data_IF_998276076698
#
_entry.id   IF_998276076698
#
_cell.length_a   1.000
_cell.length_b   1.000
_cell.length_c   1.000
_cell.angle_alpha   90.00
_cell.angle_beta   90.00
_cell.angle_gamma   90.00
#
_symmetry.space_group_name_H-M   'P 1'
#
loop_
_entity.id
_entity.type
_entity.pdbx_description
1 polymer ?
#
# COMPACT_ATOMS: atom_id res chain seq x y z
N UNK A 1 0.47 25.08 28.31
CA UNK A 1 1.55 24.39 29.25
C UNK A 1 1.84 23.36 28.19
N UNK A 2 3.00 24.07 26.93
CA UNK A 2 3.92 23.04 26.06
C UNK A 2 4.89 22.02 27.07
N UNK A 3 4.80 21.07 27.40
CA UNK A 3 5.71 20.19 27.32
C UNK A 3 6.57 19.90 26.27
N UNK A 4 7.73 20.08 26.85
CA UNK A 4 9.18 19.75 25.89
C UNK A 4 9.06 18.89 25.82
N UNK A 5 9.01 18.16 24.59
CA UNK A 5 9.47 17.15 23.97
C UNK A 5 10.76 16.03 25.08
N UNK A 6 10.44 15.15 25.62
CA UNK A 6 11.66 14.33 26.30
C UNK A 6 12.73 14.08 25.37
N UNK A 7 13.98 14.28 26.04
CA UNK A 7 15.10 13.77 25.20
C UNK A 7 15.07 12.16 24.29
N UNK A 8 14.23 11.57 24.86
CA UNK A 8 13.98 10.16 24.87
C UNK A 8 13.03 9.79 23.48
N UNK A 9 11.84 10.57 23.78
CA UNK A 9 10.91 10.80 22.37
C UNK A 9 11.67 11.07 21.00
N UNK A 10 12.13 12.54 21.21
CA UNK A 10 13.47 13.09 20.11
C UNK A 10 14.52 11.87 19.47
N UNK A 11 15.03 11.10 20.35
CA UNK A 11 16.05 10.11 20.20
C UNK A 11 15.50 9.10 19.18
N UNK A 12 14.55 8.63 19.88
CA UNK A 12 13.40 7.41 18.97
C UNK A 12 12.97 7.65 17.43
N UNK A 13 12.22 9.39 17.41
CA UNK A 13 11.89 9.70 16.30
C UNK A 13 13.33 9.68 15.06
N UNK A 14 14.68 10.57 15.88
CA UNK A 14 15.81 9.78 14.79
C UNK A 14 16.19 8.93 15.05
N UNK A 15 16.25 7.86 15.32
CA UNK A 15 16.54 6.73 15.19
C UNK A 15 15.46 5.97 13.99
N UNK A 16 14.37 6.37 14.33
CA UNK A 16 13.73 5.89 13.03
C UNK A 16 13.80 6.16 11.55
N UNK A 17 14.26 7.83 11.86
CA UNK A 17 15.07 8.57 10.16
C UNK A 17 16.07 8.00 9.97
N UNK A 18 17.04 7.90 10.66
CA UNK A 18 18.23 6.97 10.62
C UNK A 18 18.57 6.75 9.16
N UNK A 19 17.48 5.69 8.93
CA UNK A 19 17.79 4.77 7.70
C UNK A 19 17.23 6.07 6.00
N UNK A 20 16.06 6.58 6.73
CA UNK A 20 16.20 7.62 5.09
C UNK A 20 17.06 8.84 5.09
N UNK A 21 18.17 9.35 6.29
CA UNK A 21 18.85 10.19 6.24
C UNK A 21 19.82 9.11 5.60
N UNK A 22 20.59 8.61 6.16
CA UNK A 22 21.66 7.59 5.55
C UNK A 22 21.38 7.36 3.62
N UNK A 23 20.29 6.70 3.38
CA UNK A 23 20.01 6.13 2.36
C UNK A 23 19.56 7.93 1.04
N UNK A 24 19.35 9.34 1.54
CA UNK A 24 19.52 10.64 1.12
C UNK A 24 20.92 10.85 0.98
N UNK A 25 21.95 10.46 2.13
CA UNK A 25 23.40 10.89 1.84
C UNK A 25 23.82 10.07 0.81
N UNK A 26 23.38 8.60 0.76
CA UNK A 26 24.06 7.68 -0.44
C UNK A 26 23.42 7.98 -1.92
N UNK A 27 22.19 8.64 -1.54
CA UNK A 27 21.58 9.01 -2.91
C UNK A 27 22.25 10.23 -3.63
N UNK A 28 22.95 10.94 -2.71
CA UNK A 28 23.23 12.33 -3.07
C UNK A 28 24.64 12.20 -3.56
N UNK A 29 25.57 11.23 -2.82
CA UNK A 29 26.87 10.75 -3.11
C UNK A 29 26.52 10.00 -4.40
N UNK A 30 25.94 9.03 -4.99
CA UNK A 30 25.74 8.27 -6.22
C UNK A 30 25.32 9.55 -7.29
N UNK A 31 24.22 10.58 -6.71
CA UNK A 31 23.70 11.54 -7.80
C UNK A 31 25.37 11.83 -8.49
N UNK A 32 26.22 12.32 -7.83
CA UNK A 32 27.29 13.15 -8.38
C UNK A 32 28.43 12.25 -8.30
N UNK A 33 27.90 11.02 -8.34
CA UNK A 33 29.24 9.73 -8.04
C UNK A 33 30.64 10.38 -7.70
N UNK A 34 30.32 10.87 -6.54
CA UNK A 34 31.95 11.43 -5.85
C UNK A 34 31.90 10.67 -4.01
N UNK A 35 32.41 10.17 -4.06
CA UNK A 35 32.62 9.50 -2.79
C UNK A 35 33.71 10.61 -1.69
N UNK A 36 33.66 11.11 -1.95
CA UNK A 36 34.55 12.47 -0.70
C UNK A 36 33.75 12.97 0.07
N UNK A 37 34.73 13.16 1.17
CA UNK A 37 34.44 13.84 2.11
C UNK A 37 33.43 15.00 2.15
N UNK A 38 33.99 15.91 1.30
CA UNK A 38 32.58 17.23 0.86
C UNK A 38 31.58 16.21 0.64
N UNK A 39 31.52 15.85 -0.24
CA UNK A 39 30.29 14.96 -0.82
C UNK A 39 29.49 14.48 0.32
N UNK A 40 29.98 13.53 1.34
CA UNK A 40 29.04 13.68 2.37
C UNK A 40 28.99 14.44 3.34
N UNK A 41 29.66 15.27 3.26
CA UNK A 41 29.27 16.45 4.20
C UNK A 41 28.07 17.67 3.62
N UNK A 42 27.98 17.75 2.39
CA UNK A 42 27.28 18.86 1.80
C UNK A 42 26.07 17.11 1.82
N UNK A 43 26.14 16.15 1.14
CA UNK A 43 24.37 15.34 1.37
C UNK A 43 24.15 15.43 2.90
N UNK A 44 24.76 15.44 3.87
CA UNK A 44 24.41 15.43 5.41
C UNK A 44 23.87 16.59 4.97
N UNK A 45 24.30 17.68 5.13
CA UNK A 45 23.35 18.75 5.25
C UNK A 45 21.93 18.69 4.22
N UNK A 46 22.16 18.52 3.17
CA UNK A 46 21.35 18.83 2.06
C UNK A 46 20.09 17.38 2.71
N UNK A 47 20.54 16.04 3.49
CA UNK A 47 19.21 15.68 3.79
C UNK A 47 18.42 15.92 5.24
N UNK A 48 19.87 17.00 5.91
CA UNK A 48 18.78 17.66 7.47
C UNK A 48 17.64 18.45 6.70
N UNK A 49 18.45 19.41 5.41
CA UNK A 49 17.43 20.09 5.09
C UNK A 49 16.12 19.59 4.27
N UNK A 50 16.24 18.42 3.67
CA UNK A 50 15.17 17.98 2.72
C UNK A 50 14.32 17.74 4.10
N UNK A 51 14.57 16.79 5.45
CA UNK A 51 13.79 16.04 6.27
C UNK A 51 13.39 17.75 7.18
N UNK A 52 13.80 18.41 7.10
CA UNK A 52 12.94 19.54 8.06
C UNK A 52 12.06 20.57 7.23
N UNK A 53 12.57 20.34 5.84
CA UNK A 53 11.35 21.33 5.08
C UNK A 53 10.11 20.28 4.70
N UNK A 54 10.36 19.20 4.11
CA UNK A 54 10.04 18.32 3.79
C UNK A 54 9.44 17.36 5.34
N UNK A 55 8.55 17.55 5.78
CA UNK A 55 8.18 16.85 7.34
C UNK A 55 6.89 15.71 6.34
N UNK A 56 7.72 14.35 6.07
CA UNK A 56 7.51 13.45 5.99
C UNK A 56 6.82 12.53 7.16
N UNK A 57 5.81 12.74 7.65
CA UNK A 57 4.96 11.21 8.56
C UNK A 57 6.08 10.31 8.69
N UNK A 58 6.29 9.86 9.26
CA UNK A 58 6.82 8.32 9.35
C UNK A 58 6.51 7.55 8.88
N UNK A 59 6.60 6.57 8.00
CA UNK A 59 6.07 5.49 7.61
C UNK A 59 5.71 4.13 8.85
N UNK A 60 4.39 4.12 8.66
CA UNK A 60 4.65 2.92 10.22
C UNK A 60 4.83 1.83 9.11
N UNK A 61 6.64 1.56 8.86
CA UNK A 61 6.43 0.24 8.57
C UNK A 61 6.50 -0.82 9.64
N UNK A 62 5.62 -1.52 9.80
CA UNK A 62 5.60 -2.76 10.40
C UNK A 62 6.48 -3.31 11.63
N UNK A 63 8.01 -2.87 10.89
CA UNK A 63 9.49 -3.41 11.59
C UNK A 63 9.95 -4.65 10.67
N UNK A 64 8.49 -5.56 9.88
CA UNK A 64 8.93 -6.73 9.17
C UNK A 64 9.36 -6.69 7.51
N UNK A 65 10.46 -6.10 7.42
CA UNK A 65 10.56 -6.01 5.54
C UNK A 65 11.00 -7.47 5.37
N UNK A 66 10.93 -8.10 4.71
CA UNK A 66 11.27 -9.95 4.37
C UNK A 66 11.83 -9.44 2.56
N UNK A 67 13.04 -9.75 2.56
CA UNK A 67 13.25 -9.21 1.52
C UNK A 67 13.50 -10.45 0.34
N UNK A 68 13.18 -11.32 1.16
CA UNK A 68 13.16 -12.69 -0.28
C UNK A 68 11.60 -12.78 -0.56
N UNK A 69 10.85 -12.41 0.40
CA UNK A 69 9.36 -12.25 0.15
C UNK A 69 9.49 -11.02 -1.19
N UNK A 70 9.96 -9.73 -0.91
CA UNK A 70 10.09 -8.86 -2.27
C UNK A 70 10.70 -9.19 -3.14
N UNK A 71 11.76 -10.41 -3.17
CA UNK A 71 12.91 -10.38 -4.80
C UNK A 71 10.73 -11.47 -5.31
N UNK A 72 10.49 -12.68 -4.36
CA UNK A 72 9.48 -13.62 -5.08
C UNK A 72 8.35 -12.77 -5.11
N UNK A 73 8.08 -11.57 -4.87
CA UNK A 73 7.21 -10.88 -5.46
C UNK A 73 6.79 -9.73 -6.52
N UNK A 74 7.74 -9.58 -6.55
CA UNK A 74 9.04 -8.72 -7.74
C UNK A 74 8.79 -9.79 -8.89
N UNK A 75 9.76 -10.45 -8.46
CA UNK A 75 10.02 -12.10 -9.49
C UNK A 75 8.16 -12.42 -10.13
N UNK A 76 7.13 -12.23 -9.72
CA UNK A 76 5.69 -12.20 -10.26
C UNK A 76 5.39 -11.47 -10.87
N UNK A 77 5.29 -10.64 -9.74
CA UNK A 77 4.80 -9.10 -10.74
C UNK A 77 4.89 -9.00 -11.98
N UNK A 78 6.53 -9.02 -12.65
CA UNK A 78 7.07 -8.49 -13.84
C UNK A 78 6.90 -9.68 -14.78
N UNK A 79 6.38 -10.98 -14.16
CA UNK A 79 5.42 -11.89 -14.94
C UNK A 79 4.31 -11.54 -15.52
N UNK A 80 3.97 -11.07 -14.32
CA UNK A 80 2.37 -10.69 -14.38
C UNK A 80 2.13 -9.45 -15.65
N UNK A 81 2.65 -8.48 -15.28
CA UNK A 81 3.21 -7.39 -16.28
C UNK A 81 3.43 -7.39 -17.53
N UNK A 82 4.06 -8.59 -17.82
CA UNK A 82 4.51 -9.11 -19.07
C UNK A 82 3.45 -9.61 -20.09
N UNK A 83 2.83 -10.49 -19.01
CA UNK A 83 1.68 -11.07 -19.50
C UNK A 83 0.46 -10.21 -19.57
N UNK A 84 0.19 -9.67 -19.30
CA UNK A 84 -0.91 -8.20 -19.33
C UNK A 84 -0.98 -7.14 -20.27
N UNK A 85 0.95 -7.11 -20.52
CA UNK A 85 1.58 -6.29 -21.78
C UNK A 85 1.36 -6.90 -22.83
N UNK A 86 1.45 -8.19 -22.97
CA UNK A 86 1.71 -9.31 -23.98
C UNK A 86 -0.07 -9.29 -24.68
N UNK A 87 -1.13 -9.47 -23.51
CA UNK A 87 -2.17 -9.71 -23.94
C UNK A 87 -3.37 -8.13 -24.46
N UNK A 88 -3.15 -7.36 -23.49
CA UNK A 88 -3.30 -5.47 -23.83
C UNK A 88 -2.95 -5.78 -25.47
N UNK A 89 -1.71 -6.01 -26.29
CA UNK A 89 -0.95 -5.45 -27.30
C UNK A 89 -1.74 -6.46 -28.31
N UNK A 90 -1.99 -7.45 -28.17
CA UNK A 90 -2.67 -8.67 -28.83
C UNK A 90 -3.81 -7.47 -29.12
N UNK A 91 -4.80 -7.41 -28.36
CA UNK A 91 -6.29 -6.65 -28.19
C UNK A 91 -6.21 -5.64 -28.76
N UNK A 92 -5.21 -4.77 -29.22
CA UNK A 92 -4.39 -3.61 -29.42
C UNK A 92 -4.70 -3.91 -31.17
N UNK A 93 -4.11 -5.09 -31.69
CA UNK A 93 -3.65 -5.30 -33.00
C UNK A 93 -5.03 -6.31 -33.63
N UNK A 94 -5.99 -6.58 -32.35
CA UNK A 94 -7.01 -7.58 -32.83
C UNK A 94 -8.06 -6.69 -33.62
N UNK A 95 -8.93 -7.66 -34.60
CA UNK A 95 -9.53 -6.44 -34.98
C UNK A 95 -11.01 -6.37 -34.86
N UNK A 96 -11.18 -7.18 -32.96
CA UNK A 96 -12.41 -7.01 -32.21
C UNK A 96 -11.87 -5.87 -31.29
N UNK A 97 -12.44 -4.54 -31.13
CA UNK A 97 -11.88 -3.84 -30.38
C UNK A 97 -12.74 -4.19 -28.90
N UNK A 98 -12.30 -3.02 -28.12
CA UNK A 98 -12.18 -3.25 -26.58
C UNK A 98 -13.53 -3.62 -26.06
N UNK A 99 -14.36 -4.38 -25.98
CA UNK A 99 -15.82 -4.64 -25.04
C UNK A 99 -15.67 -3.87 -23.79
N UNK A 100 -17.17 -3.87 -23.57
CA UNK A 100 -17.60 -3.33 -21.72
C UNK A 100 -16.66 -2.87 -21.01
N UNK A 101 -16.47 -1.85 -20.08
CA UNK A 101 -15.51 -1.70 -19.24
C UNK A 101 -16.43 -1.54 -17.83
N UNK A 102 -15.81 -2.20 -16.68
CA UNK A 102 -16.38 -1.92 -15.52
C UNK A 102 -15.95 -1.22 -14.26
N UNK A 103 -16.61 -0.52 -13.58
CA UNK A 103 -16.15 -0.24 -12.32
C UNK A 103 -16.40 -1.09 -11.04
N UNK A 104 -15.05 -1.45 -10.35
CA UNK A 104 -15.07 -2.99 -9.55
C UNK A 104 -14.91 -2.56 -8.67
N UNK A 105 -15.39 -2.68 -7.23
CA UNK A 105 -15.40 -1.91 -6.05
C UNK A 105 -14.41 -3.47 -5.44
N UNK A 106 -13.15 -3.28 -4.88
CA UNK A 106 -12.42 -4.47 -4.32
C UNK A 106 -12.14 -3.54 -2.86
N UNK A 107 -12.89 -4.29 -1.85
CA UNK A 107 -12.64 -4.18 -0.97
C UNK A 107 -11.24 -5.21 0.18
N UNK A 108 -10.47 -4.18 0.15
CA UNK A 108 -9.23 -5.14 0.82
C UNK A 108 -9.08 -5.49 2.60
N UNK A 109 -8.48 -6.49 3.05
CA UNK A 109 -7.74 -7.03 3.99
C UNK A 109 -7.49 -5.96 4.95
N UNK A 110 -6.28 -5.29 4.56
CA UNK A 110 -5.14 -4.71 4.96
C UNK A 110 -5.64 -3.22 5.63
N UNK A 111 -5.41 -2.82 6.95
CA UNK A 111 -5.26 -1.13 6.87
C UNK A 111 -4.80 -0.72 7.00
N UNK A 112 -3.11 -0.68 6.60
CA UNK A 112 -1.81 0.08 6.20
C UNK A 112 -2.03 0.84 4.73
N UNK A 113 -2.79 1.69 5.11
CA UNK A 113 -2.18 2.91 3.85
C UNK A 113 -1.03 2.89 3.56
N UNK A 114 0.09 2.14 3.75
CA UNK A 114 1.15 2.03 2.80
C UNK A 114 1.21 0.81 2.13
N UNK A 115 0.37 -0.04 2.71
CA UNK A 115 0.49 -1.76 1.55
C UNK A 115 -1.19 -1.17 0.83
N UNK A 116 -2.04 -0.50 1.00
CA UNK A 116 -3.06 0.05 0.27
C UNK A 116 -2.05 0.41 -1.02
N UNK A 117 -1.71 1.24 -0.50
CA UNK A 117 -0.84 2.32 -2.18
C UNK A 117 -0.27 1.86 -2.43
N UNK A 118 0.58 0.67 -2.27
CA UNK A 118 1.49 0.01 -3.06
C UNK A 118 0.88 -1.29 -3.91
N UNK A 119 -0.33 -1.57 -3.48
CA UNK A 119 -1.63 -2.45 -3.80
C UNK A 119 -2.15 -1.60 -5.30
N UNK A 120 -2.31 -0.47 -5.02
CA UNK A 120 -3.01 0.43 -5.91
C UNK A 120 -1.56 0.92 -6.72
N UNK A 121 -0.91 0.79 -7.05
CA UNK A 121 0.44 0.80 -7.62
C UNK A 121 0.99 -0.30 -8.28
N UNK A 122 0.75 -1.01 -7.73
CA UNK A 122 0.91 -2.32 -8.15
C UNK A 122 -0.55 -3.05 -9.62
N UNK A 123 -1.32 -2.72 -9.07
CA UNK A 123 -2.44 -2.69 -10.00
C UNK A 123 -2.22 -1.96 -10.99
N UNK A 124 -1.92 -0.81 -10.92
CA UNK A 124 -1.98 0.86 -12.31
C UNK A 124 -1.06 0.43 -12.92
N UNK A 125 -0.08 -0.51 -12.62
CA UNK A 125 1.11 -0.92 -13.11
C UNK A 125 0.63 -1.67 -14.47
N UNK A 126 0.10 -2.85 -14.10
CA UNK A 126 -0.40 -4.01 -14.94
C UNK A 126 -1.75 -3.83 -15.86
N UNK A 127 -1.48 -4.05 -17.15
CA UNK A 127 -2.36 -3.65 -18.16
C UNK A 127 -3.77 -3.67 -17.89
N UNK A 128 -4.45 -3.74 -18.03
CA UNK A 128 -5.92 -4.62 -18.11
C UNK A 128 -7.07 -3.69 -16.85
N UNK A 129 -6.34 -2.74 -15.57
CA UNK A 129 -7.31 -2.10 -14.84
C UNK A 129 -6.69 -0.91 -14.11
N UNK A 130 -7.04 0.00 -14.11
CA UNK A 130 -6.48 1.21 -13.52
C UNK A 130 -6.92 1.82 -12.21
N UNK A 131 -6.73 1.73 -10.91
CA UNK A 131 -7.07 2.05 -9.37
C UNK A 131 -7.51 3.54 -9.78
N UNK A 132 -9.09 4.38 -10.07
CA UNK A 132 -9.94 5.37 -9.98
C UNK A 132 -9.78 6.12 -8.54
N UNK A 133 -10.16 5.29 -7.50
CA UNK A 133 -10.51 5.59 -6.42
C UNK A 133 -9.95 4.86 -5.18
N UNK A 134 -9.62 5.76 -4.02
CA UNK A 134 -8.61 4.84 -3.07
C UNK A 134 -9.48 5.22 -1.40
N UNK A 135 -10.40 4.83 -1.18
CA UNK A 135 -11.02 4.89 0.12
C UNK A 135 -10.62 4.37 1.00
N UNK A 136 -9.57 4.88 1.91
CA UNK A 136 -8.31 4.84 3.07
C UNK A 136 -9.47 4.46 4.24
N UNK A 137 -10.54 5.00 4.31
CA UNK A 137 -11.53 4.70 5.50
C UNK A 137 -12.12 3.28 5.72
N UNK A 138 -12.35 3.12 4.48
CA UNK A 138 -13.55 1.92 4.48
C UNK A 138 -12.29 0.68 3.73
N UNK A 139 -11.09 1.23 3.52
CA UNK A 139 -10.13 0.30 2.56
C UNK A 139 -10.71 -0.33 1.42
N UNK A 140 -11.29 0.45 0.77
CA UNK A 140 -11.68 -0.15 -0.66
C UNK A 140 -10.90 0.66 -1.72
N UNK A 141 -10.58 -0.01 -2.64
CA UNK A 141 -10.12 0.16 -4.47
C UNK A 141 -10.93 0.28 -5.39
N UNK A 142 -11.15 1.63 -5.60
CA UNK A 142 -12.73 1.84 -7.24
C UNK A 142 -11.78 1.16 -8.02
N UNK A 143 -11.73 0.32 -9.25
CA UNK A 143 -10.86 0.09 -10.14
C UNK A 143 -11.89 -0.24 -11.45
N UNK A 144 -11.26 0.67 -12.95
CA UNK A 144 -11.63 0.69 -13.62
C UNK A 144 -11.05 -0.42 -14.29
N UNK A 145 -11.89 -1.65 -15.15
CA UNK A 145 -11.49 -2.63 -15.73
C UNK A 145 -11.70 -2.72 -17.25
N UNK A 146 -10.71 -2.70 -17.54
CA UNK A 146 -10.59 -3.24 -19.12
C UNK A 146 -11.40 -4.56 -19.49
N UNK A 147 -12.78 -4.43 -20.67
CA UNK A 147 -12.88 -6.08 -21.46
C UNK A 147 -13.57 -6.69 -20.54
N UNK A 148 -14.33 -5.91 -19.34
CA UNK A 148 -15.19 -6.52 -18.22
C UNK A 148 -16.27 -6.89 -18.85
N UNK A 149 -17.59 -7.83 -18.90
CA UNK A 149 -18.65 -8.54 -19.76
C UNK A 149 -19.48 -9.16 -18.73
N UNK A 150 -19.01 -10.11 -17.65
CA UNK A 150 -19.36 -10.39 -16.62
C UNK A 150 -19.02 -10.36 -15.20
N UNK A 151 -20.29 -11.55 -14.52
CA UNK A 151 -20.29 -11.57 -13.02
C UNK A 151 -18.56 -12.18 -12.95
N UNK A 152 -18.13 -13.28 -13.51
CA UNK A 152 -17.10 -14.19 -13.48
C UNK A 152 -15.75 -13.12 -13.52
N UNK A 153 -15.53 -12.39 -14.98
CA UNK A 153 -14.59 -11.49 -15.28
C UNK A 153 -14.30 -10.43 -13.92
N UNK A 154 -15.57 -9.92 -13.23
CA UNK A 154 -15.14 -8.77 -12.18
C UNK A 154 -14.74 -9.33 -11.45
N UNK A 155 -15.39 -10.89 -10.82
CA UNK A 155 -14.58 -11.65 -9.66
C UNK A 155 -13.27 -11.96 -10.10
N UNK A 156 -12.58 -12.14 -11.26
CA UNK A 156 -11.36 -12.78 -11.80
C UNK A 156 -10.37 -11.32 -11.56
N UNK A 157 -11.35 -10.02 -11.73
CA UNK A 157 -10.39 -8.67 -11.20
C UNK A 157 -10.41 -8.64 -9.84
N UNK A 158 -11.05 -9.00 -8.93
CA UNK A 158 -11.36 -8.52 -7.38
C UNK A 158 -10.45 -9.90 -6.97
N UNK A 159 -10.05 -11.02 -6.86
CA UNK A 159 -9.17 -11.79 -6.79
C UNK A 159 -8.29 -11.74 -6.79
N UNK A 160 -7.50 -11.37 -8.47
CA UNK A 160 -6.55 -10.75 -9.30
C UNK A 160 -5.72 -9.71 -7.79
N UNK A 161 -6.68 -8.74 -7.36
CA UNK A 161 -6.35 -7.40 -6.05
C UNK A 161 -5.71 -8.07 -5.01
N UNK A 162 -7.08 -9.32 -4.36
CA UNK A 162 -6.39 -9.71 -3.05
C UNK A 162 -5.17 -10.81 -3.18
N UNK A 163 -4.47 -11.40 -4.19
CA UNK A 163 -3.79 -11.95 -4.75
C UNK A 163 -2.29 -11.21 -4.20
N UNK A 164 -2.20 -9.93 -4.89
CA UNK A 164 -0.91 -8.88 -4.91
C UNK A 164 -1.53 -8.26 -3.61
N UNK A 165 -2.46 -7.75 -2.84
CA UNK A 165 -2.47 -7.53 -1.38
C UNK A 165 -1.51 -8.70 -0.80
N UNK A 166 -1.99 -10.18 -0.88
CA UNK A 166 -1.90 -11.18 0.54
C UNK A 166 -0.22 -11.38 -0.01
N UNK A 167 0.16 -11.07 -1.02
CA UNK A 167 2.08 -10.99 -1.97
C UNK A 167 2.87 -9.65 -0.79
N UNK A 168 2.01 -8.64 -1.06
CA UNK A 168 2.61 -7.00 -0.87
C UNK A 168 2.78 -7.52 1.02
N UNK A 169 1.31 -7.80 1.62
CA UNK A 169 1.16 -8.09 3.33
C UNK A 169 2.36 -8.87 3.45
N UNK A 170 2.79 -9.87 2.82
CA UNK A 170 4.00 -11.16 3.00
C UNK A 170 5.34 -10.21 3.18
N UNK A 171 5.22 -9.28 2.63
CA UNK A 171 6.78 -8.73 2.52
C UNK A 171 6.69 -7.65 3.34
N UNK A 172 5.67 -6.85 3.89
CA UNK A 172 5.68 -5.35 4.56
C UNK A 172 5.04 -5.41 6.09
N UNK A 173 3.64 -6.81 5.34
CA UNK A 173 2.39 -6.69 6.57
C UNK A 173 2.54 -6.85 7.80
N UNK A 174 2.05 -6.12 8.74
CA UNK A 174 1.99 -6.64 10.58
C UNK A 174 1.70 -8.45 10.34
N UNK A 175 2.09 -8.61 11.61
CA UNK A 175 1.09 -10.09 12.11
C UNK A 175 -0.11 -10.22 12.09
N UNK A 176 -1.13 -9.02 12.44
CA UNK A 176 -2.49 -8.51 12.60
C UNK A 176 -2.60 -8.48 10.81
N UNK A 177 -1.94 -7.90 10.27
CA UNK A 177 -2.61 -7.78 8.57
C UNK A 177 -2.32 -9.18 7.89
N UNK A 178 -1.48 -9.97 8.14
CA UNK A 178 -1.63 -11.50 7.71
C UNK A 178 -2.46 -12.33 8.91
N UNK A 179 -2.76 -11.95 10.04
CA UNK A 179 -3.82 -12.98 10.14
C UNK A 179 -5.44 -12.36 9.60
N UNK A 180 -5.74 -11.16 9.70
CA UNK A 180 -6.84 -10.75 8.86
C UNK A 180 -6.92 -11.44 7.25
N UNK A 181 -6.03 -11.39 6.67
CA UNK A 181 -5.80 -12.08 5.39
C UNK A 181 -6.12 -13.03 5.06
N UNK A 182 -5.52 -13.86 6.30
CA UNK A 182 -5.29 -15.69 6.55
C UNK A 182 -7.38 -15.95 6.97
N UNK A 183 -7.89 -15.00 7.70
CA UNK A 183 -9.09 -15.41 8.74
C UNK A 183 -10.04 -15.11 7.11
N UNK A 184 -9.48 -13.80 6.19
CA UNK A 184 -10.31 -13.57 5.26
C UNK A 184 -11.46 -12.61 5.63
N UNK A 185 -10.90 -11.81 6.84
CA UNK A 185 -11.99 -10.76 7.45
C UNK A 185 -11.79 -9.24 6.72
N UNK A 186 -12.60 -9.07 5.87
CA UNK A 186 -12.42 -7.32 5.64
C UNK A 186 -11.53 -6.25 6.57
N UNK A 187 -11.70 -5.27 6.29
CA UNK A 187 -10.36 -4.46 7.05
C UNK A 187 -12.05 -3.74 7.47
N UNK A 188 -13.42 -3.69 6.96
CA UNK A 188 -14.32 -2.74 7.10
C UNK A 188 -15.47 -3.75 8.46
N UNK A 189 -14.73 -4.73 8.37
CA UNK A 189 -15.93 -5.08 9.62
C UNK A 189 -15.88 -5.29 11.17
N UNK A 190 -14.88 -4.07 11.55
CA UNK A 190 -14.58 -3.51 12.85
C UNK A 190 -14.87 -1.98 12.94
N UNK A 191 -15.11 -1.61 11.99
CA UNK A 191 -16.19 -0.26 11.97
C UNK A 191 -17.32 -0.04 12.54
N UNK A 192 -17.90 -1.10 12.65
CA UNK A 192 -19.27 -1.37 12.76
C UNK A 192 -19.53 -2.02 14.22
N UNK A 193 -19.01 -2.24 15.02
CA UNK A 193 -19.39 -2.67 16.23
C UNK A 193 -20.59 -1.58 16.46
N UNK A 194 -21.92 -1.64 16.34
CA UNK A 194 -22.99 -0.73 16.72
C UNK A 194 -22.91 -0.66 18.30
N UNK A 195 -22.54 0.23 18.77
CA UNK A 195 -23.25 0.30 20.24
C UNK A 195 -24.22 -0.36 20.92
N UNK A 196 -24.11 -1.20 21.64
CA UNK A 196 -24.83 -2.39 21.78
C UNK A 196 -26.22 -1.44 22.55
N UNK A 197 -27.63 -1.71 21.87
CA UNK A 197 -28.43 -0.67 22.31
C UNK A 197 -28.82 -0.94 23.78
N UNK A 198 -28.24 -0.11 25.04
CA UNK A 198 -28.62 -0.58 26.19
C UNK A 198 -30.12 -0.62 26.16
N UNK A 199 -30.08 -1.93 26.92
CA UNK A 199 -31.67 -2.53 27.13
C UNK A 199 -32.00 -2.04 28.01
N UNK A 200 -33.45 -0.47 27.88
CA UNK A 200 -34.35 -0.12 28.49
C UNK A 200 -35.66 -0.44 27.83
N UNK A 201 -35.19 -1.48 28.47
CA UNK A 201 -37.04 -2.02 28.84
C UNK A 201 -37.33 -2.01 30.11
N UNK A 202 -38.31 -0.75 30.59
CA UNK A 202 -38.89 -0.60 31.24
C UNK A 202 -39.83 -1.83 32.03
N UNK A 203 -39.61 -2.36 32.94
CA UNK A 203 -40.40 -3.54 33.88
C UNK A 203 -42.01 -2.54 34.53
N UNK A 204 -42.80 -2.64 33.76
CA UNK A 204 -43.55 -2.41 34.25
C UNK A 204 -44.93 -2.76 33.67
N UNK A 205 -46.31 -3.79 34.05
CA UNK A 205 -47.08 -3.77 34.64
C UNK A 205 -47.18 -5.14 35.58
N UNK A 206 -47.33 -5.38 36.95
CA UNK A 206 -48.60 -5.97 37.52
C UNK A 206 -48.73 -5.29 38.85
#
# INVERSE_FOLDING_TARGET
MTGRPSRREVGRSLARQMPLLIGLVVLWMCLWSQFTVLAFVTGVAVALLVTRVFFLPPVELSGRFNIWYALVFLAHFVVDLVRASVQVAWQAVGPRGVHSNAIVAVQLHTRSDFIMTLVAEAISLVPGSLVVEADRERSILYLHALGVSDADEVEAVRSGVLVVEKRIARVLGSTDDLRRIADGTPAAAEVHDPVSPSSSSEGGPS
#
